data_IF_397423620174
#
_entry.id   IF_397423620174
#
_cell.length_a   1.000
_cell.length_b   1.000
_cell.length_c   1.000
_cell.angle_alpha   90.00
_cell.angle_beta   90.00
_cell.angle_gamma   90.00
#
_symmetry.space_group_name_H-M   'P 1'
#
loop_
_entity.id
_entity.type
_entity.pdbx_description
1 polymer ?
#
# COMPACT_ATOMS: atom_id res chain seq x y z
N UNK A 1 40.56 0.97 16.95
CA UNK A 1 39.74 0.65 15.65
C UNK A 1 39.01 2.01 14.89
N UNK A 2 39.97 2.29 13.32
CA UNK A 2 39.72 3.31 12.88
C UNK A 2 38.06 3.03 11.94
N UNK A 3 37.90 4.37 11.79
CA UNK A 3 36.47 4.09 11.11
C UNK A 3 36.55 3.31 9.87
N UNK A 4 37.79 3.31 8.93
CA UNK A 4 38.07 2.32 7.76
C UNK A 4 38.49 0.77 8.34
N UNK A 5 38.63 0.32 9.43
CA UNK A 5 38.74 -0.58 10.03
C UNK A 5 36.98 -1.18 10.04
N UNK A 6 36.16 -0.51 10.97
CA UNK A 6 34.49 -0.71 10.52
C UNK A 6 33.63 -0.67 9.39
N UNK A 7 34.04 0.05 8.13
CA UNK A 7 33.79 -0.21 7.20
C UNK A 7 33.75 -1.41 6.55
N UNK A 8 33.50 -2.61 6.76
CA UNK A 8 33.76 -3.74 5.77
C UNK A 8 31.93 -4.29 5.56
N UNK A 9 32.27 -5.53 4.43
CA UNK A 9 31.00 -5.62 3.90
C UNK A 9 30.92 -6.43 4.96
N UNK A 10 30.90 -7.41 5.83
CA UNK A 10 30.40 -8.21 6.78
C UNK A 10 29.23 -7.21 8.40
N UNK A 11 30.32 -5.80 8.41
CA UNK A 11 29.15 -4.94 9.48
C UNK A 11 28.48 -4.19 8.64
N UNK A 12 28.29 -4.72 7.43
CA UNK A 12 26.66 -3.88 6.65
C UNK A 12 25.60 -4.33 7.41
N UNK A 13 25.53 -3.45 8.52
CA UNK A 13 24.28 -3.57 8.95
C UNK A 13 22.60 -3.33 7.86
N UNK A 14 22.88 -2.30 7.06
CA UNK A 14 21.80 -2.08 6.20
C UNK A 14 22.27 -1.44 4.81
N UNK A 15 21.66 -1.76 3.86
CA UNK A 15 21.88 -0.93 2.43
C UNK A 15 20.59 -0.78 1.55
N UNK A 16 20.86 -0.02 0.53
CA UNK A 16 19.61 -0.38 -0.52
C UNK A 16 19.32 -1.61 -0.85
N UNK A 17 18.13 -1.77 -0.67
CA UNK A 17 18.07 -2.93 -1.25
C UNK A 17 17.88 -3.32 -2.97
N UNK A 18 18.61 -4.34 -3.55
CA UNK A 18 18.38 -4.63 -4.61
C UNK A 18 17.54 -4.43 -5.53
N UNK A 19 16.47 -4.71 -5.37
CA UNK A 19 15.30 -4.55 -6.08
C UNK A 19 14.76 -2.86 -6.18
N UNK A 20 15.52 -2.06 -5.42
CA UNK A 20 15.11 -0.83 -5.41
C UNK A 20 15.82 0.11 -6.76
N UNK A 21 16.06 0.57 -7.24
CA UNK A 21 16.14 1.24 -8.44
C UNK A 21 17.16 2.56 -7.82
N UNK A 22 18.36 2.83 -8.20
CA UNK A 22 18.85 4.08 -7.44
C UNK A 22 18.26 5.56 -8.48
N UNK A 23 17.57 5.43 -8.41
CA UNK A 23 16.78 7.09 -8.96
C UNK A 23 16.28 8.15 -8.40
N UNK A 24 15.72 8.92 -8.62
CA UNK A 24 15.62 10.60 -8.07
C UNK A 24 13.72 9.88 -7.91
N UNK A 25 13.60 10.09 -6.49
CA UNK A 25 12.40 10.27 -6.21
C UNK A 25 11.61 11.26 -6.56
N UNK A 26 10.09 10.98 -6.44
CA UNK A 26 8.98 12.11 -6.89
C UNK A 26 8.13 12.28 -5.48
N UNK A 27 8.27 11.43 -4.38
CA UNK A 27 7.45 11.44 -3.49
C UNK A 27 8.00 12.97 -2.52
N UNK A 28 7.26 13.14 -1.81
CA UNK A 28 7.10 14.16 -0.85
C UNK A 28 8.06 13.72 0.15
N UNK A 29 9.15 14.38 0.92
CA UNK A 29 9.86 13.63 2.18
C UNK A 29 8.85 13.86 2.86
N UNK A 30 9.40 12.61 4.38
CA UNK A 30 8.07 12.07 4.77
C UNK A 30 7.26 11.02 4.55
N UNK A 31 6.84 10.86 3.08
CA UNK A 31 5.86 10.39 2.79
C UNK A 31 5.90 8.33 3.03
N UNK A 32 5.04 7.82 3.33
CA UNK A 32 5.06 6.47 3.72
C UNK A 32 5.51 5.71 2.35
N UNK A 33 5.38 6.50 1.63
CA UNK A 33 5.40 5.31 0.02
C UNK A 33 7.05 4.68 0.12
N UNK A 34 7.94 6.11 0.19
CA UNK A 34 9.36 5.34 -0.18
C UNK A 34 9.65 4.22 1.15
N UNK A 35 9.25 4.11 2.42
CA UNK A 35 9.33 3.03 3.09
C UNK A 35 8.53 1.54 2.51
N UNK A 36 7.24 1.48 2.00
CA UNK A 36 6.28 0.59 1.79
C UNK A 36 7.30 -0.17 0.49
N UNK A 37 7.73 0.94 -0.31
CA UNK A 37 8.48 0.41 -1.84
C UNK A 37 9.75 -0.03 -1.14
N UNK A 38 10.44 0.20 -0.22
CA UNK A 38 11.66 -0.33 -0.01
C UNK A 38 11.16 -2.07 0.86
N UNK A 39 10.05 -2.00 1.47
CA UNK A 39 9.23 -3.39 2.43
C UNK A 39 9.33 -4.20 0.81
N UNK A 40 8.29 -3.69 0.12
CA UNK A 40 7.67 -4.84 -1.31
C UNK A 40 9.34 -4.93 -1.89
N UNK A 41 10.33 -4.21 -2.25
CA UNK A 41 11.27 -4.86 -3.07
C UNK A 41 12.09 -5.21 -2.28
N UNK A 42 12.53 -5.40 -0.51
CA UNK A 42 13.13 -6.46 -0.05
C UNK A 42 12.32 -7.60 -0.28
N UNK A 43 10.69 -7.58 0.33
CA UNK A 43 10.39 -8.94 0.16
C UNK A 43 10.64 -9.96 -1.20
N UNK A 44 10.04 -9.09 -2.17
CA UNK A 44 10.57 -10.18 -3.56
C UNK A 44 11.48 -10.63 -3.83
N UNK A 45 12.84 -9.63 -3.20
CA UNK A 45 14.15 -10.49 -3.46
C UNK A 45 14.25 -11.56 -1.82
N UNK A 46 14.00 -11.25 -1.13
CA UNK A 46 13.88 -12.30 0.05
C UNK A 46 13.24 -13.39 -0.27
N UNK A 47 12.60 -13.36 -1.28
CA UNK A 47 11.98 -14.71 -1.63
C UNK A 47 11.96 -15.10 -2.88
N UNK A 48 13.19 -14.37 -3.70
CA UNK A 48 13.68 -14.89 -4.84
C UNK A 48 12.72 -15.04 -5.62
N UNK A 49 11.48 -14.14 -6.48
CA UNK A 49 10.41 -14.01 -7.13
C UNK A 49 11.13 -12.93 -8.06
N UNK A 50 11.62 -12.51 -8.19
CA UNK A 50 11.94 -11.16 -9.03
C UNK A 50 11.57 -11.11 -10.59
N UNK A 51 11.88 -12.36 -11.26
CA UNK A 51 11.96 -12.62 -12.63
C UNK A 51 10.38 -13.02 -13.12
N UNK A 52 9.46 -13.42 -11.71
CA UNK A 52 8.35 -13.74 -12.08
C UNK A 52 6.91 -12.83 -11.25
N UNK A 53 7.39 -12.04 -10.91
CA UNK A 53 6.90 -10.69 -10.03
C UNK A 53 6.51 -9.41 -10.95
N UNK A 54 4.60 -9.33 -11.12
CA UNK A 54 4.61 -8.65 -12.33
C UNK A 54 3.76 -7.44 -11.35
N UNK A 55 3.90 -6.28 -11.02
CA UNK A 55 3.20 -5.68 -10.20
C UNK A 55 2.29 -4.29 -11.43
N UNK A 56 1.47 -4.08 -10.55
CA UNK A 56 0.22 -3.09 -11.30
C UNK A 56 0.13 -2.13 -10.87
N UNK A 57 0.45 -0.89 -11.13
CA UNK A 57 0.11 0.28 -10.61
C UNK A 57 -0.65 1.30 -11.38
N UNK A 58 -1.67 1.79 -10.57
CA UNK A 58 -2.84 2.91 -11.60
C UNK A 58 -2.27 4.35 -10.95
N UNK A 59 -3.22 5.32 -11.70
CA UNK A 59 -3.11 6.35 -11.48
C UNK A 59 -3.62 7.26 -10.01
N UNK A 60 -2.46 8.05 -9.57
CA UNK A 60 -2.05 8.19 -8.03
C UNK A 60 -0.89 8.79 -7.91
N UNK A 61 -0.68 9.08 -6.81
CA UNK A 61 0.77 8.49 -5.95
C UNK A 61 1.45 7.37 -5.94
N UNK A 62 0.76 6.40 -5.88
CA UNK A 62 0.84 4.94 -6.63
C UNK A 62 1.64 4.80 -7.31
N UNK A 63 1.25 5.37 -8.38
CA UNK A 63 1.08 5.00 -9.84
C UNK A 63 3.37 4.93 -10.23
N UNK A 64 3.59 5.96 -9.39
CA UNK A 64 4.88 6.07 -9.60
C UNK A 64 6.08 5.00 -8.98
N UNK A 65 5.36 3.93 -8.90
CA UNK A 65 6.19 2.68 -8.02
C UNK A 65 6.51 1.73 -9.12
N UNK A 66 6.35 1.76 -10.20
CA UNK A 66 6.93 0.90 -11.01
C UNK A 66 8.24 2.14 -11.81
N UNK A 67 8.75 2.85 -11.22
CA UNK A 67 9.78 3.82 -11.82
C UNK A 67 11.17 3.38 -10.63
N UNK A 68 10.44 2.31 -9.54
CA UNK A 68 11.40 2.98 -8.31
C UNK A 68 11.49 0.70 -7.56
N UNK A 69 10.67 -0.03 -8.57
CA UNK A 69 11.06 -1.36 -8.02
C UNK A 69 11.37 -2.15 -9.32
N UNK A 70 12.38 -2.73 -9.49
CA UNK A 70 12.84 -3.35 -10.12
C UNK A 70 12.13 -5.20 -10.18
N UNK A 71 10.93 -4.50 -11.10
CA UNK A 71 9.84 -6.14 -11.22
C UNK A 71 9.68 -5.73 -12.82
N UNK A 72 8.58 -6.67 -13.67
CA UNK A 72 7.87 -5.68 -14.26
C UNK A 72 6.49 -5.26 -14.15
N UNK A 73 5.95 -4.20 -14.85
CA UNK A 73 4.95 -3.19 -14.58
C UNK A 73 3.98 -3.18 -15.61
N UNK A 74 2.92 -3.58 -14.85
CA UNK A 74 1.62 -2.42 -15.90
C UNK A 74 1.08 -1.60 -14.92
N UNK A 75 0.90 -0.10 -15.94
CA UNK A 75 0.05 0.85 -15.45
C UNK A 75 -1.22 0.66 -15.98
N UNK A 76 -2.25 0.58 -14.88
CA UNK A 76 -3.94 0.38 -15.09
C UNK A 76 -4.23 1.87 -15.21
N UNK A 77 -5.20 1.99 -16.16
CA UNK A 77 -6.23 3.32 -15.49
C UNK A 77 -7.04 3.39 -14.43
N UNK A 78 -7.40 4.31 -13.57
CA UNK A 78 -8.05 4.92 -12.38
C UNK A 78 -8.55 3.93 -11.89
N UNK A 79 -8.29 3.08 -10.51
CA UNK A 79 -9.29 2.00 -10.05
C UNK A 79 -9.23 0.74 -10.84
N UNK A 80 -8.75 0.71 -12.11
CA UNK A 80 -8.53 -0.41 -12.91
C UNK A 80 -7.48 -2.07 -12.75
N UNK A 81 -6.78 -1.36 -11.66
CA UNK A 81 -5.75 -1.99 -10.73
C UNK A 81 -6.13 -3.36 -10.51
N UNK A 82 -7.24 -3.73 -10.32
CA UNK A 82 -7.39 -5.34 -9.93
C UNK A 82 -8.46 -6.10 -10.73
N UNK A 83 -8.65 -5.24 -11.78
CA UNK A 83 -9.20 -6.08 -13.63
C UNK A 83 -8.26 -6.35 -14.14
N UNK A 84 -6.78 -5.68 -14.36
CA UNK A 84 -5.77 -5.50 -15.02
C UNK A 84 -4.96 -6.54 -14.17
N UNK A 85 -4.67 -6.77 -13.05
CA UNK A 85 -4.17 -8.20 -12.13
C UNK A 85 -4.70 -9.14 -12.26
N UNK A 86 -6.26 -8.76 -12.20
CA UNK A 86 -6.41 -10.45 -12.77
C UNK A 86 -6.47 -10.59 -14.17
N UNK A 87 -6.77 -10.19 -15.05
CA UNK A 87 -5.88 -10.67 -16.34
C UNK A 87 -4.99 -11.33 -16.25
N UNK A 88 -3.80 -10.48 -15.93
CA UNK A 88 -2.22 -10.97 -15.86
C UNK A 88 -2.17 -12.50 -15.46
N UNK A 89 -2.53 -12.28 -14.12
CA UNK A 89 -2.87 -13.69 -13.15
C UNK A 89 -2.91 -14.34 -13.88
N UNK A 90 -4.49 -14.46 -14.36
CA UNK A 90 -5.27 -15.19 -15.05
C UNK A 90 -4.36 -16.05 -16.30
N UNK A 91 -4.21 -14.98 -17.08
CA UNK A 91 -3.22 -15.59 -18.07
C UNK A 91 -1.59 -16.24 -18.53
N UNK A 92 -0.84 -15.82 -17.39
CA UNK A 92 0.27 -16.26 -16.69
C UNK A 92 0.10 -16.63 -14.84
N UNK A 93 -0.54 -17.85 -14.52
CA UNK A 93 -0.41 -18.82 -13.84
C UNK A 93 0.61 -18.50 -12.86
N UNK A 94 1.76 -18.83 -13.60
CA UNK A 94 2.99 -18.77 -13.03
C UNK A 94 3.57 -17.72 -12.25
N UNK A 95 2.78 -16.30 -12.62
CA UNK A 95 3.42 -14.90 -12.09
C UNK A 95 2.82 -15.40 -10.51
N UNK A 96 3.49 -14.02 -10.02
CA UNK A 96 3.59 -14.00 -8.49
C UNK A 96 2.55 -12.17 -8.88
N UNK A 97 1.40 -11.89 -8.69
CA UNK A 97 0.93 -10.49 -9.12
C UNK A 97 0.56 -10.07 -8.17
N UNK A 98 0.69 -8.50 -8.53
CA UNK A 98 0.06 -7.79 -7.27
C UNK A 98 0.01 -6.03 -7.68
N UNK A 99 -1.14 -5.64 -6.81
CA UNK A 99 -1.12 -3.86 -7.57
C UNK A 99 -0.85 -3.43 -6.22
N UNK A 100 -0.74 -2.13 -6.26
CA UNK A 100 -0.43 -0.98 -5.81
C UNK A 100 -1.10 0.06 -5.85
N UNK A 101 -2.49 0.25 -5.02
CA UNK A 101 -3.02 0.97 -4.91
C UNK A 101 -3.39 2.36 -3.74
N UNK A 102 -3.91 3.70 -4.13
CA UNK A 102 -4.28 4.64 -3.22
C UNK A 102 -5.82 4.30 -2.40
N UNK A 103 -6.07 5.04 -1.84
CA UNK A 103 -8.04 4.74 -1.23
C UNK A 103 -8.73 5.38 -2.68
N UNK A 104 -8.55 6.48 -2.83
CA UNK A 104 -9.12 6.98 -4.10
C UNK A 104 -9.48 6.10 -5.46
N UNK A 105 -7.93 5.51 -5.62
CA UNK A 105 -8.44 4.26 -6.58
C UNK A 105 -8.88 2.62 -6.02
N UNK A 106 -8.72 2.48 -4.74
CA UNK A 106 -9.33 1.22 -4.46
C UNK A 106 -10.99 1.42 -4.30
N UNK A 107 -11.06 2.41 -3.27
CA UNK A 107 -12.54 2.34 -2.43
C UNK A 107 -13.06 3.33 -3.04
N UNK A 108 -12.57 4.29 -4.18
CA UNK A 108 -13.53 5.24 -5.15
C UNK A 108 -14.08 4.57 -6.24
N UNK A 109 -13.57 4.77 -7.04
CA UNK A 109 -13.91 4.19 -8.44
C UNK A 109 -13.42 3.40 -8.75
N UNK A 110 -12.37 2.41 -8.20
CA UNK A 110 -12.37 1.18 -8.43
C UNK A 110 -13.22 -0.17 -7.62
N UNK A 111 -14.15 0.64 -6.35
CA UNK A 111 -14.11 -0.23 -5.32
C UNK A 111 -15.03 -1.32 -6.26
N UNK A 112 -16.11 -1.37 -7.24
CA UNK A 112 -16.37 -2.49 -7.74
C UNK A 112 -15.56 -3.15 -8.34
N UNK A 113 -14.32 -3.10 -8.75
CA UNK A 113 -12.95 -3.59 -9.09
C UNK A 113 -12.02 -4.27 -8.72
N UNK A 114 -12.01 -3.98 -7.20
CA UNK A 114 -11.28 -4.35 -5.77
C UNK A 114 -12.56 -5.46 -5.17
N UNK A 115 -13.77 -4.93 -4.98
CA UNK A 115 -14.68 -5.84 -4.62
C UNK A 115 -15.06 -7.48 -5.24
N UNK A 116 -15.20 -7.14 -6.54
CA UNK A 116 -14.95 -8.37 -7.16
C UNK A 116 -14.27 -9.23 -7.53
N UNK A 117 -13.09 -8.77 -7.54
CA UNK A 117 -11.61 -9.19 -7.60
C UNK A 117 -11.16 -10.22 -6.42
N UNK A 118 -11.27 -9.44 -5.03
CA UNK A 118 -11.69 -10.33 -3.90
C UNK A 118 -12.73 -11.29 -3.58
N UNK A 119 -13.90 -11.25 -4.49
CA UNK A 119 -15.19 -11.93 -4.00
C UNK A 119 -14.64 -13.04 -4.83
N UNK A 120 -14.21 -13.22 -6.20
CA UNK A 120 -13.43 -14.16 -7.00
C UNK A 120 -12.64 -14.86 -6.23
N UNK A 121 -11.75 -14.31 -5.43
CA UNK A 121 -10.51 -14.88 -5.07
C UNK A 121 -9.50 -15.26 -5.79
N UNK A 122 -9.04 -13.67 -6.85
CA UNK A 122 -7.93 -13.92 -8.04
C UNK A 122 -6.97 -14.10 -6.65
N UNK A 123 -5.65 -14.82 -7.78
CA UNK A 123 -4.80 -15.02 -6.76
C UNK A 123 -3.49 -14.13 -7.25
N UNK A 124 -3.46 -12.68 -6.30
CA UNK A 124 -3.24 -11.49 -6.59
C UNK A 124 -3.02 -10.61 -5.02
N UNK A 125 -1.90 -9.95 -4.42
CA UNK A 125 -1.53 -9.48 -3.24
C UNK A 125 -2.21 -7.77 -4.08
N UNK A 126 -3.08 -7.25 -3.10
CA UNK A 126 -3.07 -5.58 -3.13
C UNK A 126 -2.63 -5.34 -2.12
N UNK A 127 -1.79 -4.27 -2.34
CA UNK A 127 -1.11 -3.14 -0.98
C UNK A 127 -1.55 -1.30 -0.89
N UNK A 128 -2.73 -1.55 -0.43
CA UNK A 128 -3.80 -0.37 -0.12
C UNK A 128 -3.07 0.75 0.46
N UNK A 129 -2.18 1.55 0.20
CA UNK A 129 -2.10 2.88 0.86
C UNK A 129 -3.12 3.34 1.06
N UNK A 130 -3.37 3.20 2.32
CA UNK A 130 -4.46 4.36 3.01
C UNK A 130 -4.23 5.67 3.78
N UNK A 131 -3.99 6.62 2.56
CA UNK A 131 -3.59 7.73 3.26
C UNK A 131 -4.57 8.75 3.58
N UNK A 132 -6.31 8.65 3.73
CA UNK A 132 -7.55 9.14 3.92
C UNK A 132 -7.27 10.34 2.79
N UNK A 133 -6.59 10.85 1.76
CA UNK A 133 -6.61 11.87 0.93
C UNK A 133 -6.40 11.69 -0.50
N UNK A 134 -7.02 12.28 -1.55
CA UNK A 134 -6.62 12.20 -2.99
C UNK A 134 -5.31 13.14 -2.97
N UNK A 135 -3.62 13.07 -2.68
CA UNK A 135 -2.65 13.21 -2.43
C UNK A 135 -2.20 13.76 -3.76
N UNK A 136 -2.28 13.30 -4.69
CA UNK A 136 -1.72 13.75 -6.58
C UNK A 136 -2.16 14.72 -7.17
N UNK A 137 -3.22 14.70 -6.79
CA UNK A 137 -4.49 15.87 -7.43
C UNK A 137 -4.69 16.92 -6.74
N UNK A 138 -4.27 17.02 -5.39
CA UNK A 138 -4.13 18.28 -4.76
C UNK A 138 -4.83 18.77 -3.21
N UNK A 139 -5.05 17.26 -2.98
CA UNK A 139 -5.47 17.36 -1.19
C UNK A 139 -6.99 16.89 -1.25
N UNK A 140 -7.63 16.12 -2.35
CA UNK A 140 -9.04 15.79 -2.21
C UNK A 140 -9.55 15.18 -1.09
N UNK A 141 -10.89 14.97 -0.78
CA UNK A 141 -11.52 14.06 0.02
C UNK A 141 -11.44 12.69 -0.51
N UNK A 142 -10.90 11.75 0.20
CA UNK A 142 -11.16 10.41 -0.40
C UNK A 142 -12.13 9.71 0.28
N UNK A 143 -12.68 8.28 0.47
CA UNK A 143 -13.52 7.66 0.81
C UNK A 143 -13.28 7.46 2.10
N UNK A 144 -11.76 7.11 2.59
CA UNK A 144 -11.49 6.91 3.61
C UNK A 144 -11.05 8.19 4.82
N UNK A 145 -11.20 9.44 4.41
CA UNK A 145 -10.70 10.39 4.81
C UNK A 145 -11.71 10.59 5.90
N UNK A 146 -10.85 11.22 7.22
CA UNK A 146 -12.02 11.26 8.65
C UNK A 146 -12.94 12.03 9.00
N UNK A 147 -13.78 12.02 9.90
CA UNK A 147 -14.45 12.81 9.61
C UNK A 147 -13.92 14.13 10.38
N UNK A 148 -14.11 15.74 10.57
CA UNK A 148 -13.73 17.16 10.58
C UNK A 148 -12.86 17.49 9.80
N UNK A 149 -11.76 16.17 8.95
CA UNK A 149 -10.56 16.10 8.17
C UNK A 149 -10.56 17.29 6.71
N UNK A 150 -10.65 18.14 7.30
CA UNK A 150 -10.29 19.26 6.04
C UNK A 150 -9.69 18.52 4.73
N UNK A 151 -10.10 18.82 3.50
CA UNK A 151 -9.17 18.53 2.42
C UNK A 151 -9.46 19.71 1.13
N UNK A 152 -9.45 20.02 0.46
CA UNK A 152 -9.24 20.57 -0.87
C UNK A 152 -11.23 20.77 -1.23
N UNK A 153 -11.39 20.16 -1.22
CA UNK A 153 -13.29 19.71 -1.49
C UNK A 153 -14.23 19.52 0.08
N UNK A 154 -13.17 19.58 0.87
CA UNK A 154 -14.04 20.11 2.21
C UNK A 154 -13.60 20.75 2.96
N UNK A 155 -13.52 21.96 3.22
CA UNK A 155 -12.63 22.95 3.31
C UNK A 155 -13.20 22.98 4.75
N UNK A 156 -14.62 22.93 5.12
CA UNK A 156 -15.12 22.83 6.45
C UNK A 156 -14.82 21.66 7.49
N UNK A 157 -14.03 20.29 6.82
CA UNK A 157 -14.35 19.27 7.21
C UNK A 157 -15.22 18.20 6.86
N UNK A 158 -14.75 17.27 6.66
CA UNK A 158 -16.32 16.04 5.81
C UNK A 158 -17.22 15.94 7.40
N UNK A 159 -18.42 15.74 6.87
CA UNK A 159 -19.33 16.19 7.55
C UNK A 159 -20.08 14.64 7.32
N UNK A 160 -20.82 13.85 7.92
CA UNK A 160 -21.55 12.78 8.07
C UNK A 160 -23.23 13.14 6.88
N UNK A 161 -23.77 14.44 7.36
CA UNK A 161 -25.07 14.65 7.10
C UNK A 161 -24.86 15.04 5.39
N UNK A 162 -23.84 15.31 4.95
CA UNK A 162 -23.38 15.95 3.62
C UNK A 162 -22.50 15.00 2.78
N UNK A 163 -21.40 14.35 3.37
CA UNK A 163 -20.49 13.30 2.65
C UNK A 163 -20.33 11.79 3.39
N UNK A 164 -21.48 11.62 4.16
CA UNK A 164 -21.39 10.49 5.19
C UNK A 164 -19.83 9.84 5.33
N UNK A 165 -20.61 8.36 6.21
CA UNK A 165 -18.90 8.01 7.32
C UNK A 165 -17.85 7.60 6.58
N UNK A 166 -16.95 7.44 6.67
CA UNK A 166 -15.35 7.13 6.58
C UNK A 166 -15.40 5.68 6.38
N UNK A 167 -15.28 5.22 4.94
CA UNK A 167 -15.19 3.73 4.42
C UNK A 167 -14.01 2.80 4.80
N UNK A 168 -14.50 1.89 5.62
CA UNK A 168 -13.73 0.81 6.33
C UNK A 168 -13.37 -0.23 5.74
N UNK A 169 -13.12 0.14 3.79
CA UNK A 169 -12.96 -1.12 2.62
C UNK A 169 -12.40 -2.21 3.26
N UNK A 170 -11.53 -2.40 3.91
CA UNK A 170 -10.83 -3.92 4.20
C UNK A 170 -11.47 -4.58 5.33
N UNK A 171 -12.39 -3.80 6.22
CA UNK A 171 -13.36 -4.67 7.06
C UNK A 171 -14.41 -5.20 6.35
N UNK A 172 -15.02 -4.58 4.82
CA UNK A 172 -15.56 -4.97 3.93
C UNK A 172 -14.70 -6.09 3.67
N UNK A 173 -13.69 -6.30 2.57
CA UNK A 173 -13.15 -7.30 2.28
C UNK A 173 -13.30 -8.45 2.97
N UNK A 174 -12.92 -7.97 4.56
CA UNK A 174 -12.47 -9.34 5.33
C UNK A 174 -13.72 -10.26 5.33
N UNK A 175 -15.02 -9.56 4.78
CA UNK A 175 -15.85 -10.38 5.26
C UNK A 175 -15.98 -10.87 3.70
N UNK A 176 -15.41 -11.41 3.07
CA UNK A 176 -15.44 -11.81 1.33
C UNK A 176 -14.42 -13.45 1.43
N UNK A 177 -15.52 -13.97 0.64
CA UNK A 177 -14.91 -15.89 0.79
C UNK A 177 -13.81 -15.97 0.35
N UNK A 178 -12.83 -15.27 -1.14
CA UNK A 178 -12.36 -14.95 -1.72
C UNK A 178 -11.42 -14.86 -1.19
N UNK A 179 -11.26 -13.75 -0.02
CA UNK A 179 -9.83 -13.50 0.36
C UNK A 179 -9.48 -13.57 1.24
N UNK A 180 -7.98 -14.26 1.25
CA UNK A 180 -7.36 -15.05 2.30
C UNK A 180 -6.65 -14.43 3.67
N UNK A 181 -6.83 -13.76 3.07
CA UNK A 181 -5.52 -12.39 3.99
C UNK A 181 -6.05 -11.41 4.07
N UNK A 182 -6.36 -10.68 4.81
CA UNK A 182 -6.44 -9.07 5.08
C UNK A 182 -5.96 -8.63 6.21
N UNK A 183 -5.17 -7.29 6.05
CA UNK A 183 -4.19 -6.85 7.05
C UNK A 183 -4.38 -5.83 7.31
N UNK A 184 -4.38 -4.72 8.48
CA UNK A 184 -3.84 -3.18 8.16
C UNK A 184 -3.05 -3.13 9.53
N UNK A 185 -1.66 -2.84 8.55
CA UNK A 185 -0.41 -2.14 9.38
C UNK A 185 0.06 -0.53 8.91
N UNK A 186 1.13 -0.32 9.41
CA UNK A 186 1.45 1.34 9.09
C UNK A 186 2.91 0.89 9.26
N UNK A 187 3.33 2.31 9.09
CA UNK A 187 5.35 2.56 8.83
C UNK A 187 6.02 3.33 9.16
N UNK A 188 4.81 3.72 10.37
CA UNK A 188 5.48 5.23 10.91
C UNK A 188 7.01 5.14 12.54
N UNK A 189 6.84 3.57 12.55
CA UNK A 189 8.17 3.22 13.65
C UNK A 189 8.42 2.24 13.15
N UNK A 190 9.64 2.17 14.27
CA UNK A 190 10.78 1.16 13.43
C UNK A 190 10.04 -0.11 13.72
N UNK A 191 9.23 -0.44 14.77
CA UNK A 191 8.35 -1.89 14.72
C UNK A 191 7.25 -2.33 14.16
N UNK A 192 6.67 -1.01 13.66
CA UNK A 192 5.68 -0.85 12.74
C UNK A 192 6.19 -1.43 11.57
N UNK A 193 7.05 -1.07 10.98
CA UNK A 193 8.04 -1.45 9.44
C UNK A 193 8.42 -2.79 9.61
N UNK A 194 9.28 -3.46 10.87
CA UNK A 194 8.94 -4.96 10.63
C UNK A 194 7.74 -5.47 10.68
N UNK A 195 6.34 -5.31 11.30
CA UNK A 195 5.40 -5.81 11.70
C UNK A 195 4.86 -5.89 9.73
N UNK A 196 5.08 -4.54 9.48
CA UNK A 196 4.43 -4.04 7.65
C UNK A 196 5.18 -5.43 6.67
N UNK A 197 6.49 -5.56 7.31
CA UNK A 197 7.12 -6.06 6.05
C UNK A 197 6.50 -8.03 6.34
N UNK A 198 6.85 -8.32 7.60
CA UNK A 198 6.01 -9.74 7.66
C UNK A 198 5.13 -10.02 7.41
N UNK A 199 3.82 -8.97 7.17
CA UNK A 199 2.52 -8.94 6.27
C UNK A 199 2.57 -9.14 5.09
N UNK A 200 3.54 -8.19 4.29
CA UNK A 200 3.39 -8.17 3.13
C UNK A 200 4.07 -9.66 2.71
N UNK A 201 5.36 -9.88 3.02
CA UNK A 201 5.96 -11.48 3.03
C UNK A 201 5.27 -12.49 2.92
N UNK A 202 4.24 -12.27 4.24
CA UNK A 202 2.54 -13.63 3.98
C UNK A 202 1.95 -13.69 3.18
N UNK A 203 1.51 -12.44 2.60
CA UNK A 203 1.10 -12.02 1.48
C UNK A 203 1.37 -12.42 0.18
N UNK A 204 2.75 -12.30 -0.39
CA UNK A 204 3.29 -12.64 -1.12
C UNK A 204 3.26 -14.82 -1.37
N UNK A 205 3.77 -14.68 -0.14
CA UNK A 205 3.40 -16.05 0.30
C UNK A 205 2.10 -16.97 -0.10
N UNK A 206 1.47 -16.21 0.31
CA UNK A 206 -0.09 -16.93 0.48
C UNK A 206 -0.25 -16.57 -1.49
N UNK A 207 -0.33 -16.06 -2.33
CA UNK A 207 -0.19 -15.45 -3.73
C UNK A 207 0.80 -16.90 -4.07
N UNK A 208 2.18 -16.96 -3.89
CA UNK A 208 2.74 -17.91 -4.54
C UNK A 208 2.11 -19.71 -4.17
N UNK A 209 1.05 -20.01 -2.53
CA UNK A 209 0.57 -20.90 -2.18
C UNK A 209 -1.15 -21.32 -3.46
N UNK A 210 -1.15 -20.11 -4.43
CA UNK A 210 -2.42 -19.65 -4.61
C UNK A 210 -3.50 -19.93 -3.87
N UNK A 211 -3.40 -19.43 -2.62
CA UNK A 211 -4.82 -19.34 -1.01
C UNK A 211 -5.67 -18.46 -1.56
N UNK A 212 -5.76 -17.27 -2.93
CA UNK A 212 -6.87 -16.58 -3.37
C UNK A 212 -6.39 -15.20 -2.53
N UNK A 213 -6.61 -14.26 -2.61
CA UNK A 213 -6.36 -12.43 -2.82
C UNK A 213 -5.88 -12.35 -1.20
N UNK A 214 -4.88 -11.68 -1.30
CA UNK A 214 -4.40 -11.08 0.02
C UNK A 214 -4.53 -9.33 -0.04
N UNK A 215 -4.75 -8.67 0.65
CA UNK A 215 -5.05 -7.63 0.88
C UNK A 215 -4.43 -7.11 2.50
N UNK A 216 -2.94 -6.05 1.84
CA UNK A 216 -2.46 -5.30 3.19
C UNK A 216 -2.80 -3.82 3.20
N UNK A 217 -3.65 -3.86 4.01
CA UNK A 217 -3.79 -2.21 3.74
C UNK A 217 -2.32 -1.23 4.80
N UNK A 218 -2.09 -0.50 4.10
CA UNK A 218 -1.09 0.54 5.16
C UNK A 218 -1.67 1.40 5.22
N UNK A 219 -2.13 2.15 6.32
CA UNK A 219 -2.37 3.35 7.23
C UNK A 219 -1.11 4.00 7.09
N UNK A 220 -1.41 4.91 6.51
CA UNK A 220 -0.01 6.08 5.51
C UNK A 220 -0.12 7.46 6.04
N UNK A 221 1.20 7.83 5.94
CA UNK A 221 0.91 9.87 6.63
C UNK A 221 1.13 9.97 4.57
N UNK A 222 0.05 11.70 4.47
CA UNK A 222 0.03 11.71 3.27
C UNK A 222 0.58 14.03 4.16
N UNK A 223 1.71 14.25 4.56
CA UNK A 223 2.33 15.18 4.90
C UNK A 223 2.23 16.71 4.04
N UNK A 224 2.26 16.45 2.78
CA UNK A 224 1.57 17.40 1.95
C UNK A 224 0.24 17.78 2.10
N UNK A 225 -0.32 16.74 1.33
CA UNK A 225 -2.08 16.77 1.41
C UNK A 225 -2.76 17.06 2.72
N UNK A 226 -1.87 16.72 4.02
CA UNK A 226 -2.73 17.42 4.88
C UNK A 226 -2.12 19.04 5.78
N UNK A 227 -1.03 19.30 4.94
CA UNK A 227 -0.13 20.48 5.58
C UNK A 227 0.30 20.52 6.41
N UNK A 228 1.08 19.20 7.03
CA UNK A 228 1.62 18.85 8.10
C UNK A 228 3.28 19.02 7.86
N UNK A 229 4.12 19.40 8.93
CA UNK A 229 5.43 18.95 9.20
C UNK A 229 5.29 16.81 8.84
N UNK A 230 6.12 16.68 8.28
CA UNK A 230 5.94 14.82 8.43
C UNK A 230 6.47 14.42 9.77
N UNK A 231 7.05 15.03 10.64
CA UNK A 231 6.65 14.60 11.67
C UNK A 231 5.66 14.45 12.61
N UNK A 232 4.48 15.88 12.75
CA UNK A 232 3.27 15.98 13.08
C UNK A 232 2.23 15.13 11.87
N UNK A 233 2.43 15.20 10.84
CA UNK A 233 1.64 13.68 10.23
C UNK A 233 1.71 12.59 10.55
N UNK A 234 2.87 11.76 10.82
CA UNK A 234 3.30 10.76 11.98
C UNK A 234 2.23 10.84 13.04
N UNK A 235 2.20 11.70 14.03
CA UNK A 235 2.02 11.78 15.23
C UNK A 235 0.46 11.22 15.24
N UNK A 236 -0.26 12.96 13.92
CA UNK A 236 -1.75 12.67 13.46
C UNK A 236 -2.34 11.69 13.50
N UNK A 237 -1.64 10.49 12.73
CA UNK A 237 -1.96 9.50 12.02
C UNK A 237 -1.46 8.51 13.17
N UNK A 238 -0.81 8.17 14.09
CA UNK A 238 -0.95 8.13 14.70
C UNK A 238 -2.29 7.80 15.79
N UNK A 239 -2.41 9.23 16.16
CA UNK A 239 -3.41 9.38 17.18
C UNK A 239 -4.75 9.40 16.44
N UNK A 240 -5.14 9.56 15.06
CA UNK A 240 -6.53 9.80 14.49
C UNK A 240 -6.79 8.38 13.69
N UNK A 241 -5.99 8.07 12.68
CA UNK A 241 -6.51 7.33 11.58
C UNK A 241 -6.21 6.17 12.20
N UNK A 242 -4.91 5.61 13.33
CA UNK A 242 -5.37 4.24 13.69
C UNK A 242 -6.49 4.04 14.78
N UNK A 243 -7.11 5.15 15.41
CA UNK A 243 -8.15 4.88 16.13
C UNK A 243 -9.38 4.55 15.16
N UNK A 244 -9.61 5.10 13.59
CA UNK A 244 -10.12 5.06 12.84
C UNK A 244 -10.23 3.66 12.11
N UNK A 245 -9.00 3.40 12.24
CA UNK A 245 -8.87 2.06 11.35
C UNK A 245 -7.39 1.51 12.40
N UNK A 246 -7.65 0.57 13.00
CA UNK A 246 -7.24 -0.13 14.31
C UNK A 246 -6.32 -1.45 13.77
N UNK A 247 -4.58 -0.93 13.66
CA UNK A 247 -4.19 -2.20 13.63
C UNK A 247 -4.46 -3.41 13.47
N UNK A 248 -3.92 -4.32 12.95
CA UNK A 248 -3.94 -5.67 13.05
C UNK A 248 -4.46 -6.88 11.99
N UNK A 249 -4.01 -7.72 12.03
CA UNK A 249 -5.12 -8.86 11.04
C UNK A 249 -6.57 -8.84 11.13
N UNK A 250 -7.48 -8.94 10.10
CA UNK A 250 -9.10 -8.61 9.92
C UNK A 250 -9.47 -10.04 9.77
N UNK A 251 -8.98 -10.82 8.70
CA UNK A 251 -8.60 -12.10 8.31
C UNK A 251 -6.91 -12.66 8.23
N UNK A 252 -7.22 -13.86 8.62
CA UNK A 252 -6.32 -15.31 7.87
C UNK A 252 -6.32 -16.43 8.21
N UNK A 253 -6.52 -16.97 7.33
CA UNK A 253 -7.12 -18.14 6.51
C UNK A 253 -5.74 -19.21 6.00
#
# INVERSE_FOLDING_TARGET
>A
MTIEEIIKPENKVTGRPRLLLDVHTHYCPGCSHGVVHKLVAEVIDDLGIEDRTVGVAPVGCAVFAYNYIDVDWVEAAHGRAPAVATAVSRLNPDNVVFTYQGDGDLAAIGTAETIHACNRGENIVIIFINNAIYGMTGGQMAPTTLLGQKTATCPYGRRVDLNGYPLKISDILAGLDGTCYVTRQTVHTAAAVRKTKAAIKKAFQNAMAKKGTSVVEVVSTCNSGWKMTPAQANQWMAEHMTEKYPLGDLKDE
#
